data_IF_312209754936
#
_entry.id   IF_312209754936
#
_cell.length_a   1.000
_cell.length_b   1.000
_cell.length_c   1.000
_cell.angle_alpha   90.00
_cell.angle_beta   90.00
_cell.angle_gamma   90.00
#
_symmetry.space_group_name_H-M   'P 1'
#
loop_
_entity.id
_entity.type
_entity.pdbx_description
1 polymer ?
#
# COMPACT_ATOMS: atom_id res chain seq x y z
N UNK A 1 26.81 -36.24 20.26
CA UNK A 1 25.41 -35.38 20.28
C UNK A 1 25.37 -34.59 20.53
N UNK A 2 26.25 -33.81 21.65
CA UNK A 2 26.17 -32.60 22.25
C UNK A 2 26.08 -31.50 21.16
N UNK A 3 26.35 -31.36 20.08
CA UNK A 3 26.60 -30.11 18.73
C UNK A 3 25.10 -29.66 18.53
N UNK A 4 24.25 -30.77 18.60
CA UNK A 4 22.86 -30.84 18.05
C UNK A 4 21.93 -29.90 19.25
N UNK A 5 22.06 -29.70 20.27
CA UNK A 5 21.19 -29.19 21.33
C UNK A 5 21.82 -27.55 21.04
N UNK A 6 23.29 -26.95 20.84
CA UNK A 6 23.96 -25.86 21.08
C UNK A 6 23.22 -25.40 19.70
N UNK A 7 23.07 -25.70 18.62
CA UNK A 7 22.46 -25.52 17.79
C UNK A 7 20.82 -25.22 17.18
N UNK A 8 20.20 -25.92 18.31
CA UNK A 8 18.48 -25.67 18.51
C UNK A 8 18.57 -24.72 19.17
N UNK A 9 19.69 -23.94 20.66
CA UNK A 9 19.21 -22.63 21.18
C UNK A 9 19.38 -21.69 20.54
N UNK A 10 20.12 -21.68 19.56
CA UNK A 10 21.04 -20.41 18.81
C UNK A 10 20.07 -20.06 18.16
N UNK A 11 18.95 -21.28 17.51
CA UNK A 11 18.18 -20.90 16.43
C UNK A 11 16.96 -20.25 17.10
N UNK A 12 16.69 -20.91 18.32
CA UNK A 12 15.32 -20.06 19.29
C UNK A 12 16.14 -18.86 19.61
N UNK A 13 17.08 -18.42 20.00
CA UNK A 13 17.21 -17.41 20.86
C UNK A 13 17.62 -16.36 19.16
N UNK A 14 17.63 -16.63 18.22
CA UNK A 14 17.70 -15.48 17.02
C UNK A 14 15.77 -15.65 16.81
N UNK A 15 15.32 -16.07 16.89
CA UNK A 15 13.58 -15.93 16.84
C UNK A 15 13.31 -15.19 17.75
N UNK A 16 13.51 -15.29 18.79
CA UNK A 16 13.32 -14.75 20.08
C UNK A 16 13.57 -13.07 20.53
N UNK A 17 14.25 -12.50 19.53
CA UNK A 17 15.15 -10.97 19.48
C UNK A 17 14.31 -10.30 18.31
N UNK A 18 13.94 -10.84 17.36
CA UNK A 18 12.40 -10.35 16.84
C UNK A 18 11.15 -9.36 18.48
N UNK A 19 11.74 -8.69 19.23
CA UNK A 19 10.78 -8.58 20.49
C UNK A 19 9.05 -8.10 19.69
N UNK A 20 8.64 -8.84 19.32
CA UNK A 20 7.35 -8.39 19.05
C UNK A 20 6.31 -7.25 19.84
N UNK A 21 6.85 -5.63 18.56
CA UNK A 21 6.70 -4.71 19.16
C UNK A 21 5.56 -4.37 19.63
N UNK A 22 5.38 -4.49 21.32
CA UNK A 22 3.88 -3.50 22.28
C UNK A 22 2.87 -3.20 20.82
N UNK A 23 1.47 -3.93 21.25
CA UNK A 23 0.34 -3.78 19.97
C UNK A 23 0.22 -2.26 20.34
N UNK A 24 0.35 -1.55 21.77
CA UNK A 24 0.36 0.10 21.84
C UNK A 24 1.06 0.71 20.53
N UNK A 25 2.53 0.53 20.70
CA UNK A 25 3.77 1.14 19.61
C UNK A 25 3.14 1.11 18.38
N UNK A 26 2.30 -0.38 17.81
CA UNK A 26 2.21 -0.89 16.53
C UNK A 26 0.54 0.03 16.37
N UNK A 27 -0.01 0.16 16.94
CA UNK A 27 -0.94 1.21 16.71
C UNK A 27 -1.10 3.12 16.73
N UNK A 28 0.26 3.38 17.74
CA UNK A 28 0.46 4.30 17.60
C UNK A 28 0.96 4.77 16.25
N UNK A 29 1.98 3.84 15.96
CA UNK A 29 2.72 3.96 14.71
C UNK A 29 1.52 4.01 13.52
N UNK A 30 0.72 3.19 13.53
CA UNK A 30 -0.55 3.45 12.51
C UNK A 30 -1.46 4.32 12.38
N UNK A 31 -1.55 4.92 13.39
CA UNK A 31 -2.41 6.34 13.54
C UNK A 31 -1.50 7.25 12.98
N UNK A 32 0.17 7.46 13.19
CA UNK A 32 0.74 8.58 12.99
C UNK A 32 0.86 8.23 11.23
N UNK A 33 1.06 6.85 10.74
CA UNK A 33 0.89 6.87 9.63
C UNK A 33 -0.26 7.23 8.80
N UNK A 34 -1.58 6.77 9.13
CA UNK A 34 -2.87 7.50 8.54
C UNK A 34 -3.13 9.09 9.14
N UNK A 35 -2.59 9.52 9.98
CA UNK A 35 -2.55 11.06 10.31
C UNK A 35 -1.74 11.92 9.42
N UNK A 36 -0.22 11.51 9.08
CA UNK A 36 0.37 11.97 8.49
C UNK A 36 0.19 11.82 7.05
N UNK A 37 -0.95 11.12 6.31
CA UNK A 37 -1.37 10.75 5.40
C UNK A 37 -2.63 12.00 5.05
N UNK A 38 -3.52 11.75 6.07
CA UNK A 38 -4.47 12.20 6.27
C UNK A 38 -4.03 13.95 5.90
N UNK A 39 -3.16 14.06 6.48
CA UNK A 39 -2.84 15.70 6.44
C UNK A 39 -2.72 16.03 5.17
N UNK A 40 -1.91 14.91 4.18
CA UNK A 40 -1.27 15.39 2.78
C UNK A 40 -2.58 15.88 1.37
N UNK A 41 -3.53 15.23 2.26
CA UNK A 41 -5.34 15.74 1.49
C UNK A 41 -5.08 17.22 1.59
N UNK A 42 -4.80 18.14 2.49
CA UNK A 42 -4.67 19.54 2.64
C UNK A 42 -3.90 20.27 1.83
N UNK A 43 -3.18 19.42 1.07
CA UNK A 43 -1.83 20.33 -0.07
C UNK A 43 -2.51 20.22 -1.34
N UNK A 44 -2.03 21.12 -2.40
CA UNK A 44 -2.18 21.31 -3.75
C UNK A 44 -2.65 20.09 -4.57
N UNK A 45 -3.31 19.86 -5.91
CA UNK A 45 -3.84 18.62 -6.27
C UNK A 45 -2.07 18.30 -6.97
N UNK A 46 -1.25 18.79 -7.30
CA UNK A 46 0.13 18.19 -7.99
C UNK A 46 0.95 17.31 -6.32
N UNK A 47 0.95 18.08 -5.49
CA UNK A 47 1.56 17.96 -4.66
C UNK A 47 1.25 16.54 -3.75
N UNK A 48 0.07 16.65 -3.43
CA UNK A 48 -1.11 15.28 -2.78
C UNK A 48 -0.63 14.36 -3.90
N UNK A 49 -0.93 14.60 -5.03
CA UNK A 49 -1.02 13.37 -5.99
C UNK A 49 0.28 12.24 -6.15
N UNK A 50 1.57 13.61 -6.17
CA UNK A 50 2.84 12.85 -6.06
C UNK A 50 3.30 12.44 -4.80
N UNK A 51 2.75 12.76 -3.49
CA UNK A 51 3.28 11.91 -2.21
C UNK A 51 2.41 10.83 -2.56
N UNK A 52 1.09 10.60 -2.35
CA UNK A 52 0.27 9.65 -2.69
C UNK A 52 0.96 8.60 -3.79
N UNK A 53 1.67 9.10 -4.96
CA UNK A 53 2.27 8.48 -5.90
C UNK A 53 3.27 7.28 -5.59
N UNK A 54 4.22 8.41 -4.98
CA UNK A 54 5.56 8.08 -3.99
C UNK A 54 5.06 6.83 -3.01
N UNK A 55 4.33 7.34 -1.89
CA UNK A 55 3.40 6.16 -1.33
C UNK A 55 3.11 4.96 -1.73
N UNK A 56 2.47 4.61 -2.62
CA UNK A 56 2.06 3.29 -3.46
C UNK A 56 2.99 2.66 -3.91
N UNK A 57 3.93 3.44 -4.80
CA UNK A 57 5.15 2.75 -5.37
C UNK A 57 6.21 2.55 -4.22
N UNK A 58 6.46 2.94 -2.91
CA UNK A 58 6.98 2.38 -2.10
C UNK A 58 6.63 0.96 -1.50
N UNK A 59 4.75 1.18 -1.14
CA UNK A 59 4.47 0.27 -0.74
C UNK A 59 4.38 -0.93 -1.51
N UNK A 60 4.50 -1.10 -3.02
CA UNK A 60 4.83 -2.12 -3.65
C UNK A 60 6.36 -2.23 -3.78
N UNK A 61 7.09 -1.48 -3.75
CA UNK A 61 8.92 -1.64 -3.71
C UNK A 61 9.38 -2.05 -3.15
N UNK A 62 8.65 -2.26 -1.74
CA UNK A 62 9.52 -2.67 -0.62
C UNK A 62 9.41 -3.94 -0.66
N UNK A 63 8.09 -4.97 -0.76
CA UNK A 63 7.59 -6.42 -0.93
C UNK A 63 8.76 -6.88 -1.66
N UNK A 64 8.62 -6.27 -3.11
CA UNK A 64 9.45 -7.01 -4.29
C UNK A 64 11.18 -7.02 -3.82
N UNK A 65 11.83 -5.44 -3.16
CA UNK A 65 12.55 -5.66 -3.08
C UNK A 65 13.34 -6.71 -1.50
N UNK A 66 12.65 -7.00 -0.73
CA UNK A 66 12.55 -8.17 -0.12
C UNK A 66 12.70 -9.77 -0.41
N UNK A 67 11.58 -9.86 -1.48
CA UNK A 67 10.99 -11.21 -2.33
C UNK A 67 12.77 -11.32 -3.00
N UNK A 68 13.23 -10.39 -3.36
CA UNK A 68 14.28 -10.56 -4.14
C UNK A 68 15.60 -10.82 -3.25
N UNK A 69 15.59 -10.53 -2.45
CA UNK A 69 16.68 -10.54 -1.10
C UNK A 69 17.29 -9.38 -1.57
N UNK A 70 16.96 -8.23 -1.68
CA UNK A 70 17.76 -7.14 -2.00
C UNK A 70 17.89 -6.54 -0.34
N UNK A 71 17.00 -6.73 0.66
CA UNK A 71 17.14 -5.76 1.58
C UNK A 71 16.49 -7.16 2.57
N UNK A 72 16.66 -6.91 4.03
CA UNK A 72 16.34 -7.90 5.18
C UNK A 72 15.05 -7.18 5.74
N UNK A 73 14.35 -5.95 5.54
CA UNK A 73 13.44 -5.27 5.91
C UNK A 73 12.01 -6.09 5.07
N UNK A 74 11.15 -6.39 6.31
CA UNK A 74 9.92 -6.38 5.82
C UNK A 74 9.02 -6.06 6.57
N UNK A 75 7.54 -5.16 5.45
CA UNK A 75 6.96 -4.90 6.49
C UNK A 75 5.79 -5.53 6.54
N UNK A 76 5.21 -5.00 8.30
CA UNK A 76 4.60 -5.50 9.10
C UNK A 76 3.47 -6.12 8.28
N UNK A 77 3.14 -7.40 8.19
CA UNK A 77 1.71 -7.61 7.65
C UNK A 77 0.78 -7.32 9.09
N UNK A 78 0.54 -6.13 9.46
CA UNK A 78 -0.67 -6.11 10.26
C UNK A 78 -2.15 -5.80 9.25
N UNK A 79 -3.13 -6.12 10.12
CA UNK A 79 -4.34 -6.53 9.96
C UNK A 79 -4.79 -4.77 9.69
N UNK A 80 -4.47 -3.83 10.64
CA UNK A 80 -4.63 -2.49 10.92
C UNK A 80 -4.18 -1.79 9.34
N UNK A 81 -2.56 -1.90 9.31
CA UNK A 81 -1.65 -1.30 8.05
C UNK A 81 -2.48 -1.53 6.88
N UNK A 82 -2.98 -2.88 6.25
CA UNK A 82 -3.89 -3.34 5.64
C UNK A 82 -5.17 -2.29 5.18
N UNK A 83 -5.40 -1.84 6.46
CA UNK A 83 -6.76 -1.47 6.20
C UNK A 83 -6.70 0.13 6.19
N UNK A 84 -5.25 0.61 6.58
CA UNK A 84 -5.12 2.24 6.47
C UNK A 84 -5.00 2.63 4.52
N UNK A 85 -3.77 1.49 4.71
CA UNK A 85 -3.44 1.42 2.92
C UNK A 85 -4.31 1.48 2.28
N UNK A 86 -5.54 0.97 2.39
CA UNK A 86 -6.80 0.60 1.26
C UNK A 86 -7.59 1.85 1.50
N UNK A 87 -7.62 2.31 2.79
CA UNK A 87 -8.57 4.05 2.82
C UNK A 87 -7.97 4.56 2.15
N UNK A 88 -6.42 4.61 2.49
CA UNK A 88 -5.50 5.71 1.71
C UNK A 88 -5.64 5.87 0.67
N UNK A 89 -5.78 4.35 -0.62
CA UNK A 89 -5.87 4.52 -2.03
C UNK A 89 -7.49 4.38 -2.45
N UNK A 90 -8.33 4.33 -1.76
CA UNK A 90 -9.95 4.76 -2.01
C UNK A 90 -9.80 6.00 -2.02
N UNK A 91 -9.20 6.80 -1.09
CA UNK A 91 -9.55 8.53 -1.10
C UNK A 91 -8.61 9.13 -2.10
N UNK A 92 -6.94 8.66 -2.31
CA UNK A 92 -6.36 9.25 -3.16
C UNK A 92 -7.18 9.11 -5.00
N UNK A 93 -7.83 7.70 -4.99
CA UNK A 93 -7.99 7.16 -6.36
C UNK A 93 -9.83 7.71 -6.44
N UNK A 94 -10.38 8.16 -5.63
CA UNK A 94 -11.59 9.21 -5.33
C UNK A 94 -11.36 10.36 -5.57
N UNK A 95 -10.21 10.77 -5.48
CA UNK A 95 -10.21 12.42 -5.24
C UNK A 95 -9.44 12.40 -7.08
N UNK A 96 -8.56 11.55 -7.54
CA UNK A 96 -8.47 11.17 -8.84
C UNK A 96 -9.83 11.90 -10.17
N UNK A 97 -10.74 9.99 -9.94
CA UNK A 97 -11.96 10.74 -10.55
C UNK A 97 -12.92 11.84 -9.88
N UNK A 98 -12.67 12.47 -8.78
CA UNK A 98 -13.35 13.64 -8.96
C UNK A 98 -12.77 15.50 -9.38
N UNK A 99 -11.69 14.87 -9.82
CA UNK A 99 -10.99 15.83 -10.19
C UNK A 99 -10.73 15.68 -11.72
N UNK A 100 -10.43 14.67 -12.55
CA UNK A 100 -10.81 14.36 -13.52
C UNK A 100 -12.71 14.68 -14.15
N UNK A 101 -13.65 14.17 -13.35
CA UNK A 101 -14.96 14.83 -13.69
C UNK A 101 -15.13 16.25 -13.77
N UNK A 102 -14.60 16.88 -12.98
CA UNK A 102 -14.16 17.89 -12.86
C UNK A 102 -13.68 19.39 -14.02
N UNK A 103 -12.50 18.61 -14.75
CA UNK A 103 -11.77 19.14 -15.43
C UNK A 103 -12.73 19.02 -16.95
N UNK A 104 -13.17 17.84 -16.92
CA UNK A 104 -13.23 17.52 -18.25
C UNK A 104 -12.39 17.13 -19.40
N UNK A 105 -13.27 17.04 -20.37
CA UNK A 105 -12.20 17.12 -21.87
C UNK A 105 -11.67 15.43 -21.58
N UNK A 106 -11.01 14.75 -22.88
CA UNK A 106 -10.11 13.49 -23.15
C UNK A 106 -9.32 13.50 -22.18
N UNK A 107 -8.85 14.15 -22.01
CA UNK A 107 -7.27 14.17 -20.44
C UNK A 107 -7.98 13.97 -18.89
N UNK A 108 -9.31 14.66 -18.63
CA UNK A 108 -9.99 14.50 -17.53
C UNK A 108 -11.01 13.39 -17.60
N UNK A 109 -11.52 12.44 -18.63
CA UNK A 109 -11.68 11.10 -18.73
C UNK A 109 -10.54 10.22 -18.29
N UNK A 110 -9.37 10.30 -19.32
CA UNK A 110 -8.45 9.56 -18.92
C UNK A 110 -8.15 9.02 -17.30
N UNK A 111 -7.65 10.45 -16.49
CA UNK A 111 -7.46 10.12 -15.21
C UNK A 111 -8.54 9.78 -14.12
N UNK A 112 -9.90 9.85 -14.90
CA UNK A 112 -11.10 9.02 -14.05
C UNK A 112 -11.01 7.72 -14.06
N UNK A 113 -10.63 7.05 -15.58
CA UNK A 113 -10.75 6.08 -16.09
C UNK A 113 -9.62 5.42 -14.82
N UNK A 114 -8.54 5.86 -14.72
CA UNK A 114 -7.10 5.59 -14.05
C UNK A 114 -7.53 5.32 -12.45
N UNK A 115 -8.70 6.12 -11.89
CA UNK A 115 -8.76 6.58 -10.82
C UNK A 115 -9.67 5.05 -10.57
N UNK A 116 -10.77 4.96 -11.55
CA UNK A 116 -11.36 3.68 -11.16
C UNK A 116 -10.51 2.37 -11.11
N UNK A 117 -9.27 2.81 -11.85
CA UNK A 117 -8.67 1.24 -11.94
C UNK A 117 -8.46 0.98 -11.19
N UNK A 118 -7.46 2.56 -10.51
CA UNK A 118 -6.48 1.87 -9.25
C UNK A 118 -7.68 1.83 -7.74
N UNK A 119 -8.53 1.98 -8.05
CA UNK A 119 -9.34 1.89 -6.68
C UNK A 119 -9.70 0.01 -6.62
N UNK A 120 -10.43 0.26 -7.95
CA UNK A 120 -10.75 -1.74 -8.47
C UNK A 120 -9.93 -2.60 -7.67
N UNK A 121 -8.49 -2.13 -8.56
CA UNK A 121 -7.18 -3.19 -8.26
C UNK A 121 -6.97 -3.44 -7.01
N UNK A 122 -7.03 -2.64 -6.09
CA UNK A 122 -6.47 -2.40 -4.63
C UNK A 122 -7.63 -2.89 -4.04
N UNK A 123 -8.70 -2.02 -3.96
CA UNK A 123 -10.54 -2.57 -3.25
C UNK A 123 -10.51 -3.59 -3.34
N UNK A 124 -11.00 -4.63 -4.39
CA UNK A 124 -11.24 -5.80 -4.12
C UNK A 124 -10.26 -7.01 -3.63
N UNK A 125 -8.64 -7.03 -3.89
CA UNK A 125 -8.15 -7.85 -3.30
C UNK A 125 -8.45 -7.73 -1.27
N UNK A 126 -7.83 -6.21 -1.07
CA UNK A 126 -8.28 -6.05 0.07
C UNK A 126 -9.47 -5.88 1.13
N UNK A 127 -10.43 -5.94 0.14
CA UNK A 127 -11.90 -6.59 0.89
C UNK A 127 -12.34 -8.07 0.97
N UNK A 128 -11.24 -8.95 0.18
CA UNK A 128 -11.29 -10.11 0.53
C UNK A 128 -10.57 -10.58 1.26
N UNK A 129 -9.18 -10.11 1.51
CA UNK A 129 -8.54 -10.17 3.03
C UNK A 129 -9.18 -9.69 4.06
N UNK A 130 -9.57 -8.89 4.52
CA UNK A 130 -10.82 -8.52 5.45
C UNK A 130 -11.66 -9.49 5.83
N UNK A 131 -12.23 -9.74 4.95
CA UNK A 131 -13.32 -11.43 4.63
C UNK A 131 -14.49 -10.61 4.62
N UNK A 132 -14.65 -8.84 4.11
CA UNK A 132 -15.52 -8.33 3.74
C UNK A 132 -16.22 -8.69 2.42
N UNK A 133 -15.79 -9.29 1.97
CA UNK A 133 -16.16 -10.34 0.48
C UNK A 133 -16.18 -11.73 0.62
N UNK A 134 -16.96 -12.69 0.37
CA UNK A 134 -16.68 -14.26 0.55
C UNK A 134 -16.67 -15.02 -0.61
N UNK A 135 -16.86 -14.26 -2.10
CA UNK A 135 -16.97 -14.62 -3.23
C UNK A 135 -15.38 -15.46 -2.98
N UNK A 136 -15.23 -16.55 -4.06
CA UNK A 136 -13.86 -16.91 -3.79
C UNK A 136 -13.05 -15.98 -5.07
N UNK A 137 -12.32 -15.33 -4.90
CA UNK A 137 -11.58 -14.64 -5.44
C UNK A 137 -9.98 -15.52 -5.92
N UNK A 138 -9.76 -15.81 -7.14
CA UNK A 138 -8.41 -16.76 -7.01
C UNK A 138 -7.09 -15.82 -6.74
N UNK A 139 -6.71 -16.50 -5.95
CA UNK A 139 -5.32 -16.14 -4.70
C UNK A 139 -4.74 -15.99 -5.84
N UNK A 140 -3.92 -14.32 -5.49
CA UNK A 140 -3.27 -13.97 -6.73
C UNK A 140 -2.38 -14.06 -5.64
N UNK A 141 -0.61 -14.42 -6.08
CA UNK A 141 0.60 -14.53 -5.23
C UNK A 141 0.76 -13.00 -4.69
N UNK A 142 1.52 -12.60 -3.75
CA UNK A 142 1.66 -11.52 -2.96
C UNK A 142 2.59 -10.75 -4.34
N UNK A 143 3.10 -11.08 -5.03
CA UNK A 143 4.28 -10.09 -6.06
C UNK A 143 3.09 -9.68 -6.81
N UNK A 144 2.01 -10.01 -7.15
CA UNK A 144 0.96 -9.14 -8.82
C UNK A 144 0.60 -8.28 -7.64
N UNK A 145 0.28 -8.41 -5.94
CA UNK A 145 -0.23 -7.21 -4.97
C UNK A 145 0.34 -6.19 -5.35
N UNK A 146 2.31 -6.54 -5.15
CA UNK A 146 2.85 -5.55 -5.20
C UNK A 146 3.23 -4.81 -6.31
N UNK A 147 2.92 -5.02 -7.43
CA UNK A 147 3.13 -5.19 -8.79
C UNK A 147 1.89 -4.18 -9.10
N UNK A 148 0.76 -4.34 -8.57
CA UNK A 148 -0.65 -3.42 -8.86
C UNK A 148 -0.30 -2.19 -7.97
N UNK A 149 0.43 -2.35 -6.52
CA UNK A 149 0.83 -0.81 -5.90
C UNK A 149 1.50 -0.02 -6.84
N UNK A 150 3.12 -0.79 -7.48
CA UNK A 150 4.05 0.12 -8.29
C UNK A 150 2.84 0.70 -9.48
N UNK A 151 2.11 -0.11 -9.82
CA UNK A 151 1.58 0.19 -11.43
C UNK A 151 0.65 1.52 -11.24
N UNK A 152 -0.21 0.91 -9.85
CA UNK A 152 -1.57 2.77 -9.73
C UNK A 152 -0.72 3.23 -9.32
N UNK A 153 0.51 3.73 -8.09
CA UNK A 153 1.53 4.93 -8.43
C UNK A 153 1.90 5.80 -9.07
N UNK A 154 2.46 4.68 -10.18
CA UNK A 154 3.16 5.16 -11.32
C UNK A 154 2.02 5.76 -12.56
N UNK A 155 0.59 4.97 -12.47
CA UNK A 155 -0.85 5.85 -13.12
C UNK A 155 -1.19 7.18 -12.27
N UNK A 156 -1.21 6.99 -11.52
CA UNK A 156 -1.50 8.41 -10.45
C UNK A 156 -0.48 9.38 -10.67
N UNK A 157 0.91 8.86 -11.45
CA UNK A 157 1.90 10.06 -10.94
C UNK A 157 1.76 10.63 -12.38
N UNK A 158 1.65 10.18 -13.48
CA UNK A 158 1.29 10.03 -15.04
C UNK A 158 -0.17 11.40 -14.73
N UNK A 159 -1.47 10.30 -14.23
CA UNK A 159 -2.49 11.27 -14.66
C UNK A 159 -2.30 12.29 -13.93
N UNK A 160 -1.37 12.83 -12.70
CA UNK A 160 -1.24 13.96 -11.81
C UNK A 160 -1.15 15.23 -13.15
N UNK A 161 0.53 14.88 -13.99
CA UNK A 161 0.77 15.41 -15.07
C UNK A 161 -0.77 15.93 -15.77
N UNK A 162 -1.16 14.67 -16.10
CA UNK A 162 -2.80 15.01 -17.54
C UNK A 162 -3.86 16.01 -17.22
N UNK A 163 -3.57 16.29 -15.81
CA UNK A 163 -4.53 16.91 -15.23
C UNK A 163 -4.16 18.56 -14.94
N UNK A 164 -3.33 18.99 -15.74
CA UNK A 164 -2.32 20.11 -15.71
C UNK A 164 -3.50 21.09 -16.24
N UNK A 165 -3.49 22.19 -15.24
CA UNK A 165 -4.12 23.55 -14.40
C UNK A 165 -5.70 23.09 -15.18
#
# INVERSE_FOLDING_TARGET
>A
MAISETATQVAQTTQQSAQAVDPLTMNIIAFSVLGGFAITFALPKIPKHIIHSLFLMFLGGVPILYELAVTDFQLPQLAIMTYIITAIIMLTGGTLVKDGWKEGGKLGYGAMIFGIIIMASVLIPTLYKINAITFNIPAYPPIINAILYILSGVLLLISTFMLGE
#
